data_IF_227453546027
#
_entry.id   IF_227453546027
#
_cell.length_a   1.000
_cell.length_b   1.000
_cell.length_c   1.000
_cell.angle_alpha   90.00
_cell.angle_beta   90.00
_cell.angle_gamma   90.00
#
_symmetry.space_group_name_H-M   'P 1'
#
loop_
_entity.id
_entity.type
_entity.pdbx_description
1 polymer ?
#
# COMPACT_ATOMS: atom_id res chain seq x y z
N UNK A 1 -18.51 -7.70 -15.77
CA UNK A 1 -17.10 -7.92 -15.20
C UNK A 1 -16.76 -7.46 -14.23
N UNK A 2 -15.65 -7.96 -13.45
CA UNK A 2 -15.05 -7.24 -12.62
C UNK A 2 -13.69 -6.71 -12.77
N UNK A 3 -14.18 -5.27 -12.23
CA UNK A 3 -12.73 -3.99 -12.03
C UNK A 3 -12.04 -4.69 -11.19
N UNK A 4 -11.20 -4.61 -11.35
CA UNK A 4 -9.50 -4.45 -9.92
C UNK A 4 -8.75 -3.10 -10.62
N UNK A 5 -8.46 -2.63 -9.18
CA UNK A 5 -7.77 -1.80 -8.94
C UNK A 5 -5.78 -2.22 -8.95
N UNK A 6 -5.48 -1.89 -9.33
CA UNK A 6 -3.95 -1.92 -9.11
C UNK A 6 -3.61 -0.63 -8.28
N UNK A 7 -1.88 -0.80 -7.77
CA UNK A 7 -1.66 0.05 -6.62
C UNK A 7 -0.55 0.59 -6.36
N UNK A 8 0.57 0.92 -6.96
CA UNK A 8 1.66 0.62 -6.60
C UNK A 8 1.89 1.54 -4.96
N UNK A 9 2.40 1.06 -3.83
CA UNK A 9 2.22 1.94 -2.73
C UNK A 9 3.90 1.87 -2.11
N UNK A 10 4.22 3.42 -1.43
CA UNK A 10 5.28 3.43 -0.71
C UNK A 10 5.51 4.51 0.46
N UNK A 11 5.94 4.02 1.59
CA UNK A 11 6.43 4.77 2.71
C UNK A 11 7.61 5.50 2.73
N UNK A 12 7.96 6.80 2.90
CA UNK A 12 8.81 7.46 3.24
C UNK A 12 9.56 7.46 4.33
N UNK A 13 10.87 6.95 4.62
CA UNK A 13 11.65 6.20 5.71
C UNK A 13 11.20 7.40 6.79
N UNK A 14 11.51 7.22 8.02
CA UNK A 14 12.81 7.44 9.60
C UNK A 14 12.07 9.23 10.09
N UNK A 15 12.35 10.10 8.73
CA UNK A 15 11.94 11.95 8.78
C UNK A 15 10.89 12.12 8.18
N UNK A 16 9.66 11.77 7.67
CA UNK A 16 8.34 12.07 7.29
C UNK A 16 7.25 11.41 8.07
N UNK A 17 7.30 11.17 9.31
CA UNK A 17 6.01 11.01 10.20
C UNK A 17 5.48 9.87 9.78
N UNK A 18 6.21 8.58 8.97
CA UNK A 18 5.86 7.36 8.83
C UNK A 18 4.38 7.31 7.85
N UNK A 19 3.85 8.44 6.77
CA UNK A 19 2.96 8.45 6.25
C UNK A 19 2.73 7.73 5.06
N UNK A 20 1.80 6.91 4.88
CA UNK A 20 1.93 6.05 3.53
C UNK A 20 1.25 6.94 2.29
N UNK A 21 1.91 6.68 1.39
CA UNK A 21 1.93 7.17 0.12
C UNK A 21 1.30 6.12 -1.08
N UNK A 22 0.41 6.64 -2.04
CA UNK A 22 0.47 5.80 -3.04
C UNK A 22 0.54 6.76 -4.12
N UNK A 23 1.92 5.84 -5.10
CA UNK A 23 2.31 6.41 -6.31
C UNK A 23 2.17 5.99 -7.74
N UNK A 24 1.30 5.12 -7.83
CA UNK A 24 0.62 4.83 -9.03
C UNK A 24 -0.88 3.70 -8.46
N UNK A 25 -1.51 4.17 -9.06
CA UNK A 25 -3.20 3.91 -9.68
C UNK A 25 -3.37 3.56 -11.02
N UNK A 26 -3.75 2.02 -10.92
CA UNK A 26 -4.48 1.31 -12.61
C UNK A 26 -5.18 0.98 -12.49
N UNK A 27 -6.45 0.70 -13.47
CA UNK A 27 -7.69 -0.51 -13.21
C UNK A 27 -7.69 -1.15 -14.50
N UNK A 28 -7.73 -2.28 -14.09
CA UNK A 28 -8.43 -3.50 -15.12
C UNK A 28 -9.53 -4.35 -14.84
N UNK A 29 -10.26 -4.71 -16.57
CA UNK A 29 -11.28 -5.21 -16.46
C UNK A 29 -11.43 -6.51 -16.19
N UNK A 30 -10.30 -7.50 -15.37
CA UNK A 30 -9.95 -8.60 -14.76
C UNK A 30 -9.11 -8.70 -14.18
N UNK A 31 -9.16 -9.45 -13.31
CA UNK A 31 -7.45 -9.66 -12.35
C UNK A 31 -6.27 -9.97 -12.94
N UNK A 32 -5.09 -9.11 -13.35
CA UNK A 32 -4.21 -8.94 -13.99
C UNK A 32 -2.96 -9.98 -13.44
N UNK A 33 -2.47 -10.30 -14.06
CA UNK A 33 -1.26 -10.88 -14.01
C UNK A 33 0.13 -10.14 -13.78
N UNK A 34 0.96 -11.12 -13.03
CA UNK A 34 2.06 -10.22 -12.20
C UNK A 34 2.90 -9.30 -13.56
N UNK A 35 2.93 -10.00 -14.52
CA UNK A 35 3.41 -9.41 -16.29
C UNK A 35 2.40 -7.84 -16.41
N UNK A 36 1.50 -8.18 -16.71
CA UNK A 36 0.76 -7.47 -17.12
C UNK A 36 0.55 -6.02 -15.83
N UNK A 37 0.62 -6.35 -14.27
CA UNK A 37 0.76 -5.16 -13.57
C UNK A 37 2.42 -4.56 -13.71
N UNK A 38 3.21 -5.02 -14.02
CA UNK A 38 4.64 -4.88 -14.26
C UNK A 38 4.93 -3.54 -15.48
N UNK A 39 3.88 -4.66 -16.62
CA UNK A 39 4.11 -3.45 -18.01
C UNK A 39 3.74 -2.33 -17.87
N UNK A 40 2.63 -2.51 -16.89
CA UNK A 40 1.72 -0.99 -16.38
C UNK A 40 2.43 0.03 -15.53
N UNK A 41 3.30 -0.74 -14.46
CA UNK A 41 3.47 0.11 -13.32
C UNK A 41 5.19 1.02 -14.26
N UNK A 42 5.65 -0.05 -15.03
CA UNK A 42 6.98 -0.03 -15.16
C UNK A 42 8.10 -0.17 -14.34
N UNK A 43 7.71 -0.62 -12.89
CA UNK A 43 8.13 -1.12 -11.83
C UNK A 43 9.19 -2.53 -11.78
N UNK A 44 9.86 -3.08 -12.86
CA UNK A 44 10.74 -4.19 -12.92
C UNK A 44 11.91 -4.44 -11.78
N UNK A 45 12.69 -3.51 -11.74
CA UNK A 45 13.36 -3.54 -11.06
C UNK A 45 13.45 -3.51 -9.63
N UNK A 46 12.60 -4.05 -8.65
CA UNK A 46 12.64 -3.40 -7.27
C UNK A 46 11.78 -4.96 -6.35
N UNK A 47 11.61 -5.85 -7.28
CA UNK A 47 11.13 -6.69 -6.76
C UNK A 47 11.24 -8.36 -7.19
N UNK A 48 12.25 -9.10 -6.68
CA UNK A 48 12.90 -10.97 -6.94
C UNK A 48 11.66 -11.50 -6.41
N UNK A 49 10.29 -10.87 -6.46
CA UNK A 49 9.05 -11.82 -6.01
C UNK A 49 8.23 -12.29 -7.03
N UNK A 50 7.90 -13.40 -7.40
CA UNK A 50 7.39 -13.79 -9.09
C UNK A 50 6.18 -14.12 -8.34
N UNK A 51 5.59 -13.63 -7.35
CA UNK A 51 4.32 -14.66 -6.89
C UNK A 51 3.37 -13.24 -6.07
N UNK A 52 2.02 -13.69 -6.10
CA UNK A 52 0.57 -12.48 -5.13
C UNK A 52 0.88 -13.57 -4.20
N UNK A 53 1.02 -12.50 -2.98
CA UNK A 53 0.34 -13.31 -1.66
C UNK A 53 -0.83 -12.76 -1.56
N UNK A 54 -1.80 -13.54 -1.59
CA UNK A 54 -3.26 -14.02 -0.96
C UNK A 54 -3.46 -12.88 0.47
N UNK A 55 -4.35 -12.14 0.14
CA UNK A 55 -4.38 -11.32 1.75
C UNK A 55 -5.86 -11.97 2.32
N UNK A 56 -6.58 -11.46 0.54
CA UNK A 56 -8.16 -12.04 1.26
C UNK A 56 -8.78 -12.29 -0.26
N UNK A 57 -9.67 -12.51 -0.10
CA UNK A 57 -10.88 -13.03 -1.67
C UNK A 57 -10.68 -11.99 -2.26
N UNK A 58 -10.70 -10.87 -1.84
CA UNK A 58 -10.20 -9.63 -2.68
C UNK A 58 -9.11 -8.33 -2.91
N UNK A 59 -8.43 -9.24 -2.29
CA UNK A 59 -6.77 -8.49 -2.13
C UNK A 59 -5.71 -9.84 -2.21
N UNK A 60 -4.38 -8.72 -2.91
CA UNK A 60 -3.38 -9.75 -3.05
C UNK A 60 -2.29 -8.80 -3.39
N UNK A 61 -1.15 -9.30 -3.30
CA UNK A 61 -0.19 -8.09 -2.84
C UNK A 61 1.22 -8.72 -3.30
N UNK A 62 2.24 -7.77 -3.46
CA UNK A 62 3.80 -8.56 -3.35
C UNK A 62 4.36 -7.01 -3.21
N UNK A 63 5.45 -7.34 -2.55
CA UNK A 63 6.43 -6.50 -1.53
C UNK A 63 8.11 -6.58 -1.27
N UNK A 64 8.88 -5.49 -1.49
CA UNK A 64 10.26 -5.88 -1.38
C UNK A 64 10.28 -6.19 0.05
N UNK A 65 11.04 -7.67 0.69
CA UNK A 65 10.63 -8.05 1.65
C UNK A 65 12.04 -8.27 2.54
N UNK A 66 13.31 -7.31 1.52
CA UNK A 66 14.48 -7.41 2.17
C UNK A 66 15.10 -6.13 2.83
N UNK A 67 14.02 -5.53 3.43
CA UNK A 67 13.89 -4.91 4.59
C UNK A 67 13.38 -5.48 5.99
N UNK A 68 14.01 -6.25 6.69
CA UNK A 68 13.08 -6.28 7.85
C UNK A 68 11.54 -6.56 8.55
N UNK A 69 11.04 -6.43 7.40
CA UNK A 69 9.61 -6.44 7.83
C UNK A 69 8.72 -7.52 6.91
N UNK A 70 7.43 -7.77 7.67
CA UNK A 70 6.11 -8.52 7.32
C UNK A 70 5.76 -8.54 6.18
N UNK A 71 5.12 -9.46 5.17
CA UNK A 71 4.50 -9.34 4.31
C UNK A 71 2.59 -8.69 5.25
N UNK A 72 2.58 -7.85 4.70
CA UNK A 72 0.92 -7.04 4.83
C UNK A 72 1.21 -5.48 5.71
N UNK A 73 3.02 -5.54 6.14
CA UNK A 73 3.05 -4.23 6.83
C UNK A 73 3.00 -3.01 5.70
N UNK A 74 2.30 -2.08 6.19
CA UNK A 74 2.39 -0.65 5.43
C UNK A 74 3.36 -0.26 5.51
N UNK A 75 4.84 -0.63 6.18
CA UNK A 75 6.30 -0.04 6.06
C UNK A 75 7.22 -0.43 4.71
N UNK A 76 6.85 -1.24 4.22
CA UNK A 76 7.63 -1.75 2.71
C UNK A 76 6.67 -1.14 1.57
N UNK A 77 7.65 -0.67 0.59
CA UNK A 77 7.11 -0.91 -1.00
C UNK A 77 6.31 -2.07 -1.55
N UNK A 78 5.24 -1.48 -1.72
CA UNK A 78 4.52 -2.43 -2.16
C UNK A 78 3.20 -2.61 -3.37
N UNK A 79 3.08 -3.45 -3.90
CA UNK A 79 2.07 -3.71 -5.51
C UNK A 79 0.98 -4.22 -4.40
N UNK A 80 -0.12 -4.02 -4.94
CA UNK A 80 -1.51 -4.56 -4.08
C UNK A 80 -2.79 -4.32 -5.58
N UNK A 81 -3.06 -5.12 -5.53
CA UNK A 81 -4.40 -5.83 -6.60
C UNK A 81 -5.54 -6.09 -6.03
N UNK A 82 -6.44 -5.16 -5.74
CA UNK A 82 -7.52 -4.71 -5.66
C UNK A 82 -8.90 -4.72 -6.06
N UNK A 83 -10.37 -4.82 -5.35
CA UNK A 83 -11.43 -4.81 -5.54
C UNK A 83 -11.80 -3.24 -5.60
N UNK A 84 -12.15 -2.51 -6.35
CA UNK A 84 -12.70 -1.01 -6.31
C UNK A 84 -13.27 -0.66 -4.84
N UNK A 85 -13.94 -1.78 -4.20
CA UNK A 85 -14.61 -1.20 -3.18
C UNK A 85 -13.06 -1.76 -2.01
N UNK A 86 -12.38 -2.62 -1.99
CA UNK A 86 -11.17 -3.04 -0.98
C UNK A 86 -10.13 -1.55 -1.37
N UNK A 87 -10.17 -1.13 -2.29
CA UNK A 87 -9.61 -0.30 -2.58
C UNK A 87 -9.36 1.15 -2.17
N UNK A 88 -10.76 1.64 -1.72
CA UNK A 88 -11.71 2.68 -1.44
C UNK A 88 -11.39 2.22 0.50
N UNK A 89 -11.77 1.45 0.73
CA UNK A 89 -11.90 0.86 2.47
C UNK A 89 -10.19 1.10 3.10
N UNK A 90 -8.97 0.53 2.15
CA UNK A 90 -7.73 0.63 2.26
C UNK A 90 -7.31 2.52 2.15
N UNK A 91 -7.62 3.26 1.46
CA UNK A 91 -7.80 4.78 1.72
C UNK A 91 -8.41 5.39 2.73
N UNK A 92 -9.57 4.61 3.02
CA UNK A 92 -10.29 5.48 3.81
C UNK A 92 -9.53 4.93 5.66
N UNK A 93 -9.23 4.35 5.44
CA UNK A 93 -8.18 3.38 6.75
C UNK A 93 -7.05 4.72 6.87
N UNK A 94 -5.90 4.66 5.58
CA UNK A 94 -5.39 5.67 5.75
C UNK A 94 -5.14 7.00 5.93
N UNK A 95 -6.84 7.70 5.33
CA UNK A 95 -6.84 8.78 5.50
C UNK A 95 -6.82 9.07 7.30
N UNK A 96 -8.38 8.02 7.72
CA UNK A 96 -7.68 8.31 9.26
C UNK A 96 -6.38 7.99 9.98
N UNK A 97 -5.85 6.92 9.77
CA UNK A 97 -4.39 6.84 10.14
C UNK A 97 -3.73 8.17 10.29
N UNK A 98 -3.42 9.16 8.79
CA UNK A 98 -3.12 10.31 8.84
C UNK A 98 -3.59 10.77 10.18
N UNK A 99 -4.66 11.18 9.90
CA UNK A 99 -5.70 12.56 10.95
C UNK A 99 -4.95 12.40 12.55
N UNK A 100 -5.16 10.83 13.01
CA UNK A 100 -5.25 10.64 14.28
C UNK A 100 -3.85 10.87 14.35
N UNK A 101 -2.51 10.40 13.63
CA UNK A 101 -1.20 10.73 13.98
C UNK A 101 -0.84 12.42 13.66
N UNK A 102 -1.18 13.38 12.97
CA UNK A 102 -1.29 14.55 12.76
C UNK A 102 -2.00 15.05 13.26
N UNK A 103 -2.90 14.69 14.12
CA UNK A 103 -3.70 15.77 15.16
C UNK A 103 -2.87 16.45 16.27
N UNK A 104 -2.86 17.11 16.65
CA UNK A 104 -1.88 18.14 17.94
C UNK A 104 -2.42 16.85 18.88
N UNK A 105 -1.54 16.47 19.73
CA UNK A 105 -1.71 16.26 21.17
C UNK A 105 -1.40 17.21 22.11
N UNK A 106 -2.84 17.67 23.02
CA UNK A 106 -2.71 18.48 23.98
C UNK A 106 -1.50 17.93 24.87
N UNK A 107 -0.76 18.66 24.74
CA UNK A 107 0.47 18.77 25.86
C UNK A 107 -0.34 19.33 27.12
N UNK A 108 -0.59 18.45 27.86
CA UNK A 108 -0.68 19.05 29.54
C UNK A 108 0.35 19.47 30.34
N UNK A 109 0.69 20.70 30.54
CA UNK A 109 1.39 21.66 31.14
C UNK A 109 1.67 20.86 32.17
N UNK A 110 2.93 20.21 31.99
CA UNK A 110 3.36 19.63 33.61
C UNK A 110 3.62 20.70 34.14
N UNK A 111 2.90 21.23 35.32
CA UNK A 111 3.33 22.45 35.85
C UNK A 111 3.68 21.76 37.49
N UNK A 112 5.17 21.51 37.45
CA UNK A 112 6.29 21.54 38.57
C UNK A 112 6.14 22.55 39.44
#
# INVERSE_FOLDING_TARGET
MSKYIVSSLSKYSEYDNEIPRVDKVISFNKKPTFEEVHAALDEFAYFDIDEWDKIDDETWETGNSDDWYEVGDPACYQIKIQTPKRHKEMVDNWIEYIKLNTTPKEVADVTD
#
